data_IF_428982590542
#
_entry.id   IF_428982590542
#
_cell.length_a   1.000
_cell.length_b   1.000
_cell.length_c   1.000
_cell.angle_alpha   90.00
_cell.angle_beta   90.00
_cell.angle_gamma   90.00
#
_symmetry.space_group_name_H-M   'P 1'
#
loop_
_entity.id
_entity.type
_entity.pdbx_description
1 polymer ?
#
# COMPACT_ATOMS: atom_id res chain seq x y z
N UNK A 1 5.22 -18.93 -0.90
CA UNK A 1 3.76 -18.50 0.22
C UNK A 1 3.46 -17.01 -0.66
N UNK A 2 2.66 -17.01 -0.70
CA UNK A 2 2.09 -15.34 -1.29
C UNK A 2 1.51 -14.89 0.12
N UNK A 3 1.78 -13.76 0.70
CA UNK A 3 1.14 -13.52 2.12
C UNK A 3 -0.02 -12.47 1.69
N UNK A 4 -1.55 -12.50 1.57
CA UNK A 4 -2.37 -11.72 1.21
C UNK A 4 -2.62 -10.60 2.18
N UNK A 5 -2.53 -9.45 1.93
CA UNK A 5 -2.60 -8.72 2.91
C UNK A 5 -4.17 -8.37 2.75
N UNK A 6 -4.95 -8.62 3.44
CA UNK A 6 -6.37 -8.09 3.51
C UNK A 6 -6.55 -6.84 4.73
N UNK A 7 -6.93 -5.64 3.50
CA UNK A 7 -7.33 -4.68 3.94
C UNK A 7 -9.17 -4.55 4.33
N UNK A 8 -9.18 -3.85 4.99
CA UNK A 8 -10.69 -4.05 5.28
C UNK A 8 -11.48 -2.62 4.94
N UNK A 9 -12.73 -2.41 4.62
CA UNK A 9 -13.25 -1.16 4.04
C UNK A 9 -13.09 -0.51 4.98
N UNK A 10 -13.29 -0.39 6.23
CA UNK A 10 -13.05 0.33 7.48
C UNK A 10 -11.55 1.27 7.80
N UNK A 11 -10.61 0.57 6.89
CA UNK A 11 -9.32 1.02 7.18
C UNK A 11 -9.06 1.69 6.13
N UNK A 12 -9.81 1.53 4.50
CA UNK A 12 -9.47 2.34 3.85
C UNK A 12 -10.24 4.07 3.81
N UNK A 13 -9.92 4.68 3.78
CA UNK A 13 -10.20 6.32 3.43
C UNK A 13 -9.90 6.99 1.88
N UNK A 14 -10.01 8.20 1.59
CA UNK A 14 -10.11 9.31 0.48
C UNK A 14 -8.85 10.33 0.65
N UNK A 15 -8.20 10.44 0.25
CA UNK A 15 -7.45 11.34 0.45
C UNK A 15 -5.97 11.40 -0.65
N UNK A 16 -4.97 11.99 -0.47
CA UNK A 16 -3.35 12.23 -1.60
C UNK A 16 -2.66 11.15 -0.92
N UNK A 17 -1.75 10.32 -1.70
CA UNK A 17 -0.77 9.66 -1.58
C UNK A 17 0.44 9.78 -0.99
N UNK A 18 0.53 9.94 0.03
CA UNK A 18 1.96 10.37 -0.27
C UNK A 18 3.33 9.70 -0.64
N UNK A 19 3.27 8.79 -1.21
CA UNK A 19 4.10 7.94 -1.77
C UNK A 19 4.26 8.41 -3.74
N UNK A 20 2.97 8.14 -4.31
CA UNK A 20 2.82 8.46 -5.29
C UNK A 20 2.57 9.59 -5.83
N UNK A 21 1.76 10.83 -4.92
CA UNK A 21 1.41 11.99 -5.48
C UNK A 21 -0.34 11.72 -5.76
N UNK A 22 -0.85 10.86 -5.78
CA UNK A 22 -1.91 10.33 -6.67
C UNK A 22 -3.30 10.72 -5.64
N UNK A 23 -4.36 10.85 -5.98
CA UNK A 23 -5.87 10.62 -5.08
C UNK A 23 -5.78 9.68 -5.14
N UNK A 24 -6.36 8.82 -4.22
CA UNK A 24 -7.51 7.30 -4.11
C UNK A 24 -8.17 7.56 -3.11
N UNK A 25 -9.28 6.56 -3.34
CA UNK A 25 -10.20 6.31 -2.19
C UNK A 25 -9.59 5.11 -1.51
N UNK A 26 -8.76 4.18 -1.43
CA UNK A 26 -8.07 3.22 -1.21
C UNK A 26 -6.88 3.43 -0.49
N UNK A 27 -6.52 4.19 0.81
CA UNK A 27 -5.62 4.86 1.30
C UNK A 27 -5.78 4.15 3.06
N UNK A 28 -4.89 3.82 3.18
CA UNK A 28 -4.37 3.57 4.80
C UNK A 28 -3.17 4.04 5.36
N UNK A 29 -3.53 4.11 6.55
CA UNK A 29 -2.39 4.90 7.46
C UNK A 29 -1.03 3.49 7.61
N UNK A 30 0.22 3.38 7.32
CA UNK A 30 1.36 3.10 7.62
C UNK A 30 1.47 3.15 8.98
N UNK A 31 2.31 1.89 9.71
CA UNK A 31 3.19 2.18 10.81
C UNK A 31 3.14 3.18 11.56
N UNK A 32 4.38 4.07 10.21
CA UNK A 32 4.61 5.22 10.61
C UNK A 32 4.05 6.73 10.40
N UNK A 33 2.76 6.55 10.21
CA UNK A 33 1.48 7.07 10.66
C UNK A 33 1.33 7.93 8.95
N UNK A 34 2.12 7.41 8.15
CA UNK A 34 2.02 8.17 6.66
C UNK A 34 0.99 7.49 5.88
N UNK A 35 0.37 8.48 5.06
CA UNK A 35 -1.06 8.28 4.36
C UNK A 35 -0.67 7.13 2.95
N UNK A 36 -0.97 6.54 2.10
CA UNK A 36 -0.50 5.32 1.49
C UNK A 36 -1.50 4.64 0.73
N UNK A 37 -1.67 4.77 -0.79
CA UNK A 37 -2.44 4.10 -1.38
C UNK A 37 -2.22 2.41 -1.24
N UNK A 38 -2.88 1.49 -1.33
CA UNK A 38 -3.17 0.21 -1.31
C UNK A 38 -1.98 -0.35 -3.04
N UNK A 39 -2.44 0.59 -4.10
CA UNK A 39 -1.91 0.34 -5.06
C UNK A 39 -0.10 0.36 -4.73
N UNK A 40 0.42 1.85 -4.46
CA UNK A 40 1.93 1.52 -4.06
C UNK A 40 2.21 0.35 -2.81
N UNK A 41 1.66 -0.16 -2.05
CA UNK A 41 1.91 -0.94 -1.14
C UNK A 41 2.34 -2.70 -1.56
N UNK A 42 1.45 -2.58 -2.79
CA UNK A 42 1.43 -3.86 -3.41
C UNK A 42 2.56 -3.84 -4.17
N UNK A 43 2.77 -2.99 -5.19
CA UNK A 43 3.94 -2.78 -5.70
C UNK A 43 5.40 -2.89 -5.11
N UNK A 44 5.05 -2.17 -3.96
CA UNK A 44 6.68 -2.57 -3.17
C UNK A 44 6.62 -4.43 -2.79
N UNK A 45 5.69 -4.67 -2.15
CA UNK A 45 5.27 -6.20 -1.70
C UNK A 45 5.83 -7.01 -3.36
N UNK A 46 5.11 -6.63 -4.61
CA UNK A 46 5.89 -7.14 -5.59
C UNK A 46 7.29 -6.95 -5.84
N UNK A 47 8.29 -5.80 -5.33
CA UNK A 47 9.40 -5.78 -5.90
C UNK A 47 9.79 -6.15 -4.88
N UNK A 48 9.83 -6.16 -3.51
CA UNK A 48 10.26 -7.17 -2.48
C UNK A 48 10.36 -8.38 -2.39
N UNK A 49 9.23 -9.07 -2.86
CA UNK A 49 9.36 -10.58 -3.18
C UNK A 49 9.99 -11.49 -4.57
N UNK A 50 9.81 -10.24 -5.83
CA UNK A 50 10.23 -10.54 -6.93
C UNK A 50 12.08 -10.36 -7.23
N UNK A 51 12.51 -9.34 -6.36
CA UNK A 51 14.03 -8.93 -6.23
C UNK A 51 14.91 -9.18 -5.32
N UNK A 52 14.37 -9.81 -4.51
CA UNK A 52 15.50 -11.04 -3.25
C UNK A 52 15.87 -12.26 -3.87
N UNK A 53 15.46 -12.33 -5.52
CA UNK A 53 16.06 -13.50 -6.43
C UNK A 53 16.96 -13.35 -7.01
N UNK A 54 18.13 -12.17 -7.19
CA UNK A 54 18.80 -12.25 -8.28
C UNK A 54 20.65 -12.59 -7.46
#
# INVERSE_FOLDING_TARGET
MITETIYTQSDLHSGECEWCGEKSNELIYTEDGQEVCVDCIEEMKFYEGTMKGI
#
